data_IF_367137837595
#
_entry.id   IF_367137837595
#
_cell.length_a   1.000
_cell.length_b   1.000
_cell.length_c   1.000
_cell.angle_alpha   90.00
_cell.angle_beta   90.00
_cell.angle_gamma   90.00
#
_symmetry.space_group_name_H-M   'P 1'
#
loop_
_entity.id
_entity.type
_entity.pdbx_description
1 polymer ?
#
# COMPACT_ATOMS: atom_id res chain seq x y z
N UNK A 1 -41.24 -0.01 8.02
CA UNK A 1 -40.76 0.12 9.68
C UNK A 1 -40.19 -1.34 9.38
N UNK A 2 -39.16 -1.45 10.28
CA UNK A 2 -38.15 -2.23 11.03
C UNK A 2 -37.96 -3.92 9.69
N UNK A 3 -37.50 -4.41 10.40
CA UNK A 3 -36.19 -4.29 11.04
C UNK A 3 -35.53 -5.90 10.25
N UNK A 4 -34.51 -5.84 9.71
CA UNK A 4 -33.43 -7.42 9.88
C UNK A 4 -31.75 -6.53 10.29
N UNK A 5 -31.40 -7.40 11.28
CA UNK A 5 -30.31 -6.71 12.45
C UNK A 5 -29.30 -8.03 11.59
N UNK A 6 -28.39 -7.45 11.10
CA UNK A 6 -26.95 -7.99 10.78
C UNK A 6 -26.20 -6.79 11.83
N UNK A 7 -25.79 -6.28 12.57
CA UNK A 7 -25.30 -5.29 13.05
C UNK A 7 -24.28 -5.86 14.33
N UNK A 8 -23.50 -6.48 13.49
CA UNK A 8 -22.39 -7.32 14.66
C UNK A 8 -20.84 -7.61 13.77
N UNK A 9 -19.69 -6.89 13.99
CA UNK A 9 -18.35 -7.12 13.67
C UNK A 9 -17.62 -6.21 13.06
N UNK A 10 -17.82 -5.24 12.44
CA UNK A 10 -16.74 -4.05 11.77
C UNK A 10 -16.58 -3.08 13.29
N UNK A 11 -15.86 -4.03 13.91
CA UNK A 11 -14.60 -3.08 14.49
C UNK A 11 -13.82 -2.42 14.63
N UNK A 12 -14.13 -0.96 14.23
CA UNK A 12 -13.31 0.59 13.90
C UNK A 12 -11.84 -0.52 13.78
N UNK A 13 -11.45 -0.51 12.71
CA UNK A 13 -9.52 -0.27 12.67
C UNK A 13 -9.05 0.92 12.89
N UNK A 14 -8.71 1.21 13.73
CA UNK A 14 -8.41 2.56 14.15
C UNK A 14 -6.85 2.66 14.28
N UNK A 15 -6.44 2.37 13.16
CA UNK A 15 -4.50 2.70 12.87
C UNK A 15 -4.16 4.00 13.92
N UNK A 16 -4.53 4.29 14.37
CA UNK A 16 -4.30 5.51 15.76
C UNK A 16 -3.28 4.67 16.74
N UNK A 17 -2.86 3.48 16.43
CA UNK A 17 -1.34 3.13 17.12
C UNK A 17 -0.36 4.01 16.14
N UNK A 18 -0.19 4.49 15.31
CA UNK A 18 1.18 4.34 14.82
C UNK A 18 1.34 5.75 14.63
N UNK A 19 0.71 6.80 14.93
CA UNK A 19 1.10 8.36 15.37
C UNK A 19 1.33 8.66 16.79
N UNK A 20 1.54 8.23 17.59
CA UNK A 20 1.73 8.49 19.32
C UNK A 20 3.36 7.60 19.31
N UNK A 21 4.15 8.05 18.85
CA UNK A 21 5.63 7.99 19.24
C UNK A 21 6.57 9.20 19.28
N UNK A 22 6.35 10.01 19.21
CA UNK A 22 6.90 11.71 19.31
C UNK A 22 6.63 12.45 20.81
N UNK A 23 6.71 11.93 21.88
CA UNK A 23 7.24 11.91 23.10
C UNK A 23 7.75 11.06 23.86
N UNK A 24 8.35 10.77 23.91
CA UNK A 24 9.09 10.37 25.74
C UNK A 24 10.55 10.72 25.65
N UNK A 25 10.78 11.80 26.71
CA UNK A 25 11.81 12.35 27.76
C UNK A 25 12.08 11.15 28.51
N UNK A 26 13.18 10.17 28.66
CA UNK A 26 13.77 9.52 29.94
C UNK A 26 15.14 9.02 30.11
N UNK A 27 15.28 9.68 31.53
CA UNK A 27 16.36 9.94 32.53
C UNK A 27 16.68 8.49 33.00
N UNK A 28 18.08 7.95 32.63
CA UNK A 28 18.91 7.12 33.22
C UNK A 28 18.60 6.93 34.22
N UNK A 29 18.39 5.38 35.13
CA UNK A 29 18.29 4.87 36.45
C UNK A 29 19.61 4.09 36.35
N UNK A 30 20.40 4.77 37.45
CA UNK A 30 21.73 4.31 38.00
C UNK A 30 21.41 3.34 38.98
N UNK A 31 22.35 2.07 38.59
CA UNK A 31 22.52 1.25 39.17
C UNK A 31 23.66 1.25 39.53
N UNK A 32 22.97 0.62 41.52
CA UNK A 32 24.20 1.07 42.60
C UNK A 32 25.35 -0.47 42.70
N UNK A 33 26.39 0.62 42.99
CA UNK A 33 27.47 -0.87 43.24
C UNK A 33 27.51 -1.42 44.43
N UNK A 34 27.96 -2.61 44.81
CA UNK A 34 28.64 -2.86 45.94
C UNK A 34 29.82 -3.63 46.06
N UNK A 35 31.04 -2.91 46.77
CA UNK A 35 31.88 -4.07 46.43
C UNK A 35 32.48 -4.77 47.29
N UNK A 36 33.50 -5.91 47.42
CA UNK A 36 34.30 -6.00 48.13
C UNK A 36 35.17 -7.49 47.65
N UNK A 37 36.52 -7.76 47.15
CA UNK A 37 37.71 -7.43 48.18
C UNK A 37 38.63 -8.38 47.52
N UNK A 38 40.16 -7.65 47.71
CA UNK A 38 41.63 -8.43 47.28
C UNK A 38 42.09 -8.84 46.06
N UNK A 39 43.03 -8.17 45.39
CA UNK A 39 44.44 -8.46 44.92
C UNK A 39 44.92 -9.44 44.61
N UNK A 40 46.02 -9.21 43.22
CA UNK A 40 47.35 -9.28 42.75
C UNK A 40 47.57 -8.42 41.57
N UNK A 41 48.68 -8.02 41.68
CA UNK A 41 49.43 -7.03 40.41
C UNK A 41 50.00 -8.44 39.28
N UNK A 42 49.40 -8.41 38.34
CA UNK A 42 49.61 -9.32 37.46
C UNK A 42 49.41 -8.58 35.91
N UNK A 43 50.28 -8.45 35.06
CA UNK A 43 50.22 -7.77 33.86
C UNK A 43 48.88 -7.56 33.41
N UNK A 44 48.23 -6.59 33.61
CA UNK A 44 46.76 -5.87 33.53
C UNK A 44 46.07 -6.64 32.25
N UNK A 45 45.55 -7.48 32.40
CA UNK A 45 44.56 -8.34 31.40
C UNK A 45 43.43 -7.39 30.71
N UNK A 46 43.92 -6.10 29.98
CA UNK A 46 43.25 -4.81 29.18
C UNK A 46 42.98 -6.01 27.59
N UNK A 47 43.60 -6.59 27.63
CA UNK A 47 43.29 -7.39 26.52
C UNK A 47 41.61 -8.46 26.90
N UNK A 48 41.80 -8.94 27.79
CA UNK A 48 40.42 -9.86 28.20
C UNK A 48 39.27 -8.92 28.11
N UNK A 49 39.12 -8.08 28.98
CA UNK A 49 38.03 -7.63 29.14
C UNK A 49 37.45 -6.62 27.61
N UNK A 50 38.54 -6.19 27.22
CA UNK A 50 37.97 -5.88 25.86
C UNK A 50 37.07 -6.62 24.34
N UNK A 51 38.01 -7.48 24.43
CA UNK A 51 37.83 -8.79 23.72
C UNK A 51 36.53 -9.38 23.94
N UNK A 52 36.25 -9.70 25.61
CA UNK A 52 34.77 -10.07 26.03
C UNK A 52 33.78 -8.98 25.64
N UNK A 53 34.05 -7.74 25.83
CA UNK A 53 33.04 -6.64 25.82
C UNK A 53 32.56 -6.32 23.93
N UNK A 54 33.97 -6.74 23.13
CA UNK A 54 33.45 -6.25 21.71
C UNK A 54 32.93 -8.07 21.27
N UNK A 55 32.98 -8.93 21.69
CA UNK A 55 32.34 -10.09 21.45
C UNK A 55 30.41 -10.02 22.15
N UNK A 56 30.03 -9.58 23.20
CA UNK A 56 29.34 -9.17 23.96
C UNK A 56 28.48 -8.06 22.73
N UNK A 57 29.14 -7.02 21.87
CA UNK A 57 28.60 -6.02 20.81
C UNK A 57 28.84 -7.31 19.78
N UNK A 58 29.38 -7.89 19.48
CA UNK A 58 29.06 -9.12 18.33
C UNK A 58 27.54 -9.43 18.45
N UNK A 59 27.99 -10.34 19.54
CA UNK A 59 26.80 -11.00 19.97
C UNK A 59 25.36 -10.23 19.59
N UNK A 60 25.34 -8.78 20.11
CA UNK A 60 24.42 -8.14 20.14
C UNK A 60 23.96 -7.80 18.64
N UNK A 61 24.63 -7.27 17.68
CA UNK A 61 24.56 -6.59 16.44
C UNK A 61 24.27 -8.57 15.60
N UNK A 62 24.78 -9.49 15.95
CA UNK A 62 24.38 -10.58 15.78
C UNK A 62 22.64 -10.80 15.81
N UNK A 63 22.20 -10.42 16.05
CA UNK A 63 20.66 -11.24 17.15
C UNK A 63 20.08 -9.99 16.74
N UNK A 64 20.32 -8.35 16.31
CA UNK A 64 19.90 -7.41 15.43
C UNK A 64 19.80 -7.58 13.99
N UNK A 65 20.99 -8.06 13.58
CA UNK A 65 20.73 -8.53 12.33
C UNK A 65 19.72 -9.64 11.61
N UNK A 66 19.72 -11.28 12.59
CA UNK A 66 19.07 -12.20 12.37
C UNK A 66 17.59 -11.73 12.73
N UNK A 67 17.14 -10.62 13.77
CA UNK A 67 15.90 -10.29 13.53
C UNK A 67 15.48 -9.23 12.69
N UNK A 68 16.28 -8.54 11.80
CA UNK A 68 16.01 -7.83 10.73
C UNK A 68 15.84 -8.45 9.19
N UNK A 69 16.66 -9.86 9.07
CA UNK A 69 16.54 -10.97 8.16
C UNK A 69 15.27 -11.54 8.30
N UNK A 70 14.67 -11.69 9.57
CA UNK A 70 13.29 -12.70 10.08
C UNK A 70 12.10 -11.44 9.34
N UNK A 71 12.54 -10.42 9.95
CA UNK A 71 11.20 -8.92 9.41
C UNK A 71 11.53 -8.71 8.13
N UNK A 72 12.52 -8.48 7.41
CA UNK A 72 12.66 -8.59 5.58
C UNK A 72 11.81 -9.77 5.26
N UNK A 73 11.91 -11.04 5.35
CA UNK A 73 10.84 -12.36 5.26
C UNK A 73 9.44 -12.07 5.28
N UNK A 74 9.15 -11.55 6.61
CA UNK A 74 7.67 -11.81 6.68
C UNK A 74 7.49 -10.41 5.79
N UNK A 75 8.00 -9.43 5.83
CA UNK A 75 7.30 -8.28 5.08
C UNK A 75 7.35 -8.57 3.23
N UNK A 76 8.62 -9.50 3.32
CA UNK A 76 7.91 -9.64 1.72
C UNK A 76 6.78 -10.86 1.43
N UNK A 77 6.55 -11.70 2.27
CA UNK A 77 5.21 -12.67 2.03
C UNK A 77 4.35 -11.59 2.31
N UNK A 78 4.34 -10.68 3.14
CA UNK A 78 2.85 -9.85 3.41
C UNK A 78 3.10 -8.93 1.04
N UNK A 79 3.70 -8.38 1.25
CA UNK A 79 3.88 -7.66 -0.13
C UNK A 79 3.06 -8.83 -1.89
N UNK A 80 3.98 -10.01 -1.34
CA UNK A 80 3.55 -10.58 -2.40
C UNK A 80 2.23 -11.00 -2.56
N UNK A 81 1.70 -11.58 -1.38
CA UNK A 81 0.42 -12.08 -1.19
C UNK A 81 -0.35 -10.67 -1.51
N UNK A 82 -0.07 -9.34 -0.81
CA UNK A 82 -1.21 -8.42 -0.88
C UNK A 82 -0.98 -7.72 -2.55
N UNK A 83 0.20 -8.14 -3.18
CA UNK A 83 -0.30 -8.01 -4.65
C UNK A 83 -1.01 -8.80 -5.41
N UNK A 84 -0.89 -10.06 -4.91
CA UNK A 84 -2.09 -11.22 -5.69
C UNK A 84 -3.53 -10.62 -5.34
N UNK A 85 -3.79 -9.86 -4.32
CA UNK A 85 -5.19 -9.40 -4.33
C UNK A 85 -5.21 -8.26 -4.89
N UNK A 86 -4.23 -7.66 -5.11
CA UNK A 86 -4.04 -6.07 -6.31
C UNK A 86 -4.71 -6.74 -7.69
N UNK A 87 -4.04 -7.61 -8.11
CA UNK A 87 -4.12 -8.13 -9.22
C UNK A 87 -5.69 -9.14 -9.41
N UNK A 88 -6.14 -9.64 -8.61
CA UNK A 88 -7.28 -10.43 -8.36
C UNK A 88 -8.57 -9.30 -8.25
N UNK A 89 -8.41 -8.20 -7.71
CA UNK A 89 -9.34 -7.44 -7.73
C UNK A 89 -9.35 -6.23 -9.26
N UNK A 90 -8.09 -6.38 -9.86
CA UNK A 90 -8.05 -5.87 -11.77
C UNK A 90 -9.01 -6.63 -12.59
N UNK A 91 -9.65 -7.64 -12.40
CA UNK A 91 -9.73 -8.23 -13.39
C UNK A 91 -11.77 -8.35 -12.68
N UNK A 92 -11.90 -7.88 -12.20
CA UNK A 92 -13.70 -7.08 -11.43
C UNK A 92 -14.00 -6.69 -13.22
N UNK A 93 -15.27 -7.39 -13.67
CA UNK A 93 -16.13 -6.90 -14.91
C UNK A 93 -17.52 -6.65 -14.19
N UNK A 94 -18.40 -6.45 -15.22
CA UNK A 94 -19.75 -6.44 -15.01
C UNK A 94 -20.33 -7.71 -14.82
N UNK A 95 -19.98 -8.53 -15.20
CA UNK A 95 -20.01 -10.01 -15.53
C UNK A 95 -19.99 -11.00 -14.07
N UNK A 96 -18.68 -10.61 -13.30
CA UNK A 96 -18.21 -11.41 -12.59
C UNK A 96 -17.84 -10.51 -10.67
N UNK A 97 -18.73 -9.02 -10.65
CA UNK A 97 -17.84 -8.47 -9.90
C UNK A 97 -17.71 -9.26 -8.36
N UNK A 98 -19.20 -9.39 -8.02
CA UNK A 98 -19.13 -10.34 -7.06
C UNK A 98 -17.95 -11.15 -6.07
N UNK A 99 -18.09 -12.18 -7.15
CA UNK A 99 -17.22 -13.51 -7.10
C UNK A 99 -16.10 -12.97 -7.23
N UNK A 100 -15.24 -12.43 -7.87
CA UNK A 100 -14.15 -11.55 -7.76
C UNK A 100 -13.61 -10.49 -6.26
N UNK A 101 -14.82 -10.19 -5.67
CA UNK A 101 -15.18 -9.61 -4.77
C UNK A 101 -14.90 -10.24 -3.53
N UNK A 102 -15.70 -11.33 -3.55
CA UNK A 102 -16.13 -12.10 -2.69
C UNK A 102 -14.41 -13.28 -2.49
N UNK A 103 -13.81 -13.41 -3.50
CA UNK A 103 -13.16 -13.89 -3.37
C UNK A 103 -11.39 -13.13 -2.93
N UNK A 104 -11.89 -11.72 -3.70
CA UNK A 104 -10.10 -10.85 -3.12
C UNK A 104 -10.61 -10.66 -1.55
N UNK A 105 -11.75 -10.46 -1.11
CA UNK A 105 -11.83 -10.31 0.24
C UNK A 105 -11.19 -11.59 1.53
N UNK A 106 -11.58 -12.52 1.39
CA UNK A 106 -11.28 -13.81 1.71
C UNK A 106 -9.92 -14.27 1.64
N UNK A 107 -8.66 -13.55 0.76
CA UNK A 107 -7.72 -13.41 0.45
C UNK A 107 -6.86 -12.32 0.86
N UNK A 108 -8.07 -11.32 0.99
CA UNK A 108 -7.12 -9.88 2.23
C UNK A 108 -7.15 -10.31 3.57
N UNK A 109 -8.11 -11.20 3.94
CA UNK A 109 -8.53 -11.54 5.19
C UNK A 109 -7.30 -12.91 5.87
N UNK A 110 -7.23 -13.74 4.90
CA UNK A 110 -5.98 -14.17 5.09
C UNK A 110 -4.06 -13.74 5.11
N UNK A 111 -4.36 -12.31 3.90
CA UNK A 111 -3.28 -11.52 4.62
C UNK A 111 -2.73 -11.37 5.69
N UNK A 112 -4.31 -10.76 6.12
CA UNK A 112 -4.05 -10.17 7.60
C UNK A 112 -3.87 -11.19 8.89
N UNK A 113 -4.64 -12.29 8.47
CA UNK A 113 -4.49 -12.90 9.72
C UNK A 113 -3.12 -13.99 9.61
N UNK A 114 -2.80 -14.33 8.72
CA UNK A 114 -1.63 -15.21 8.71
C UNK A 114 -0.24 -14.12 8.47
N UNK A 115 0.14 -13.48 7.44
CA UNK A 115 1.77 -12.76 7.03
C UNK A 115 1.48 -10.93 7.93
N UNK A 116 0.46 -10.73 7.87
CA UNK A 116 0.72 -9.41 8.69
C UNK A 116 0.25 -9.70 10.07
N UNK A 117 -0.13 -10.39 10.97
CA UNK A 117 -0.37 -10.91 12.04
C UNK A 117 1.21 -11.69 12.42
N UNK A 118 1.93 -12.72 11.58
CA UNK A 118 3.49 -12.95 11.78
C UNK A 118 4.15 -11.69 11.62
N UNK A 119 4.28 -10.84 11.00
CA UNK A 119 5.13 -9.79 10.99
C UNK A 119 5.50 -8.68 12.50
N UNK A 120 3.73 -8.76 12.52
CA UNK A 120 3.42 -8.21 14.09
C UNK A 120 4.47 -8.60 15.21
N UNK A 121 4.52 -10.08 15.40
CA UNK A 121 4.59 -10.91 16.08
C UNK A 121 7.04 -10.65 15.85
N UNK A 122 7.23 -10.68 14.96
CA UNK A 122 8.32 -10.67 14.76
C UNK A 122 9.07 -9.14 15.06
N UNK A 123 8.13 -7.96 14.97
CA UNK A 123 8.04 -6.49 15.54
C UNK A 123 8.05 -6.28 16.69
N UNK A 124 7.98 -7.39 18.09
CA UNK A 124 7.31 -7.35 19.42
C UNK A 124 8.81 -6.68 20.00
N UNK A 125 8.44 -6.07 21.21
CA UNK A 125 9.70 -5.13 21.59
C UNK A 125 9.53 -3.39 21.61
N UNK A 126 10.54 -2.86 22.03
CA UNK A 126 10.08 -1.47 21.98
C UNK A 126 11.09 -0.94 20.70
N UNK A 127 11.88 -1.71 19.76
CA UNK A 127 12.14 -0.67 18.84
C UNK A 127 12.16 -1.02 17.40
N UNK A 128 10.49 -1.08 17.55
CA UNK A 128 10.53 -1.12 15.89
C UNK A 128 10.74 -0.25 14.68
N UNK A 129 10.63 0.92 15.43
CA UNK A 129 11.16 2.19 14.77
C UNK A 129 12.55 2.30 13.89
N UNK A 130 13.77 1.24 14.78
CA UNK A 130 14.90 1.03 14.21
C UNK A 130 14.88 0.32 12.44
N UNK A 131 13.57 -0.40 12.70
CA UNK A 131 13.10 -1.96 11.54
C UNK A 131 12.80 -1.07 10.70
N UNK A 132 11.72 0.20 10.53
CA UNK A 132 11.23 0.54 9.39
C UNK A 132 11.25 0.05 8.38
N UNK A 133 12.36 0.37 7.84
CA UNK A 133 12.89 0.75 6.52
C UNK A 133 12.60 -1.09 6.10
N UNK A 134 13.10 -2.07 6.82
CA UNK A 134 12.91 -3.38 6.63
C UNK A 134 11.17 -4.21 6.30
N UNK A 135 9.87 -2.91 7.02
CA UNK A 135 8.63 -3.79 6.82
C UNK A 135 7.75 -2.76 6.20
N UNK A 136 8.51 -1.69 6.22
CA UNK A 136 7.74 -0.54 5.25
C UNK A 136 7.05 -1.20 4.32
N UNK A 137 7.62 -1.35 3.13
CA UNK A 137 6.99 -1.98 1.63
C UNK A 137 5.96 -3.10 2.02
N UNK A 138 6.00 -4.05 3.07
CA UNK A 138 5.24 -5.07 2.96
C UNK A 138 3.82 -4.43 3.78
N UNK A 139 3.92 -3.25 4.17
CA UNK A 139 2.85 -2.82 5.22
C UNK A 139 2.00 -1.52 4.50
N UNK A 140 2.88 -0.82 3.20
CA UNK A 140 2.26 0.27 2.38
C UNK A 140 2.04 -1.13 1.40
N UNK A 141 1.98 -2.07 0.86
CA UNK A 141 1.46 -2.70 -0.46
C UNK A 141 -0.03 -3.25 0.14
N UNK A 142 0.10 -3.71 1.56
CA UNK A 142 -0.92 -4.01 2.71
C UNK A 142 -2.29 -3.14 2.06
N UNK A 143 -1.97 -1.75 3.59
CA UNK A 143 -2.71 -0.93 2.73
C UNK A 143 -3.66 -0.64 1.46
N UNK A 144 -1.85 -0.70 0.43
CA UNK A 144 -2.80 -0.09 -0.88
C UNK A 144 -3.55 -1.55 -1.52
N UNK A 145 -3.53 -2.73 -0.94
CA UNK A 145 -4.44 -3.75 -1.46
C UNK A 145 -5.97 -3.57 -0.53
N UNK A 146 -5.71 -3.41 0.64
CA UNK A 146 -6.93 -2.98 1.12
C UNK A 146 -8.00 -1.65 0.84
N UNK A 147 -7.37 -0.73 0.99
CA UNK A 147 -8.01 0.59 0.44
C UNK A 147 -8.40 0.40 -0.93
N UNK A 148 -7.69 -0.42 -1.75
CA UNK A 148 -8.38 -0.15 -3.23
C UNK A 148 -9.18 -1.05 -3.73
N UNK A 149 -9.35 -2.94 -2.41
CA UNK A 149 -10.20 -3.68 -2.29
C UNK A 149 -11.71 -2.64 -1.95
N UNK A 150 -11.89 -1.82 -1.04
CA UNK A 150 -12.64 -1.39 -0.43
C UNK A 150 -12.72 -0.39 -1.42
N UNK A 151 -12.16 0.44 -2.01
CA UNK A 151 -12.52 1.15 -3.41
C UNK A 151 -13.77 1.00 -4.34
N UNK A 152 -13.13 -0.32 -4.55
CA UNK A 152 -13.78 -1.21 -5.50
C UNK A 152 -15.22 -1.80 -5.04
N UNK A 153 -15.37 -2.16 -3.49
CA UNK A 153 -16.30 -2.51 -2.93
C UNK A 153 -17.46 -1.73 -2.87
N UNK A 154 -17.18 -0.39 -2.33
CA UNK A 154 -18.24 0.56 -1.98
C UNK A 154 -17.98 2.21 -3.31
N UNK A 155 -16.79 1.98 -3.70
CA UNK A 155 -17.04 3.18 -4.56
C UNK A 155 -16.70 4.42 -3.91
N UNK A 156 -16.55 4.47 -2.18
CA UNK A 156 -16.00 5.14 -1.72
C UNK A 156 -14.54 4.59 -0.86
N UNK A 157 -13.34 6.06 -0.82
CA UNK A 157 -12.32 5.43 0.01
C UNK A 157 -12.59 5.77 1.82
N UNK A 158 -11.70 5.35 2.45
CA UNK A 158 -11.39 5.33 3.66
C UNK A 158 -10.89 6.60 3.91
N UNK A 159 -10.74 7.06 5.03
CA UNK A 159 -9.74 8.82 5.47
C UNK A 159 -8.56 8.21 4.60
N UNK A 160 -8.34 10.08 4.51
CA UNK A 160 -7.17 10.48 4.25
C UNK A 160 -5.65 9.95 4.06
N UNK A 161 -5.70 9.69 5.81
CA UNK A 161 -4.39 9.15 6.60
C UNK A 161 -3.80 8.03 5.75
N UNK A 162 -5.16 6.85 5.33
CA UNK A 162 -4.85 5.60 4.70
C UNK A 162 -4.52 6.05 3.25
N UNK A 163 -5.08 6.92 2.51
CA UNK A 163 -4.52 7.51 1.25
C UNK A 163 -2.92 8.10 1.37
N UNK A 164 -2.40 8.41 2.13
CA UNK A 164 -1.13 9.33 2.09
C UNK A 164 -0.20 8.10 2.40
N UNK A 165 -0.48 6.81 2.60
CA UNK A 165 1.00 5.76 2.78
C UNK A 165 0.92 5.22 1.29
N UNK A 166 0.47 5.32 0.47
CA UNK A 166 -0.02 4.27 -0.74
C UNK A 166 0.39 4.70 -2.27
N UNK A 167 0.63 3.76 -2.92
CA UNK A 167 0.76 4.19 -4.10
C UNK A 167 -0.70 3.58 -5.06
N UNK A 168 -1.69 3.75 -4.43
CA UNK A 168 -3.55 3.67 -4.51
C UNK A 168 -3.66 4.39 -6.22
N UNK A 169 -3.22 5.58 -6.16
CA UNK A 169 -3.48 6.17 -7.08
C UNK A 169 -2.94 5.80 -8.63
N UNK A 170 -1.67 5.23 -8.76
CA UNK A 170 -1.24 4.16 -10.09
C UNK A 170 -2.55 3.35 -9.83
N UNK A 171 -2.44 2.42 -9.00
CA UNK A 171 -4.14 1.15 -9.37
C UNK A 171 -5.52 1.51 -9.52
N UNK A 172 -5.76 3.05 -9.45
CA UNK A 172 -6.77 3.98 -9.94
C UNK A 172 -7.08 3.82 -11.15
N UNK A 173 -5.84 4.41 -11.48
CA UNK A 173 -5.44 4.72 -12.86
C UNK A 173 -5.39 3.28 -13.62
N UNK A 174 -4.73 2.22 -13.50
CA UNK A 174 -4.62 1.18 -14.09
C UNK A 174 -6.38 0.27 -14.76
N UNK A 175 -7.10 0.80 -13.10
CA UNK A 175 -8.41 0.40 -13.23
C UNK A 175 -9.67 1.29 -13.78
N UNK A 176 -8.75 2.66 -14.04
CA UNK A 176 -9.79 3.54 -15.29
C UNK A 176 -9.62 3.19 -16.46
N UNK A 177 -8.10 2.79 -16.93
CA UNK A 177 -8.07 2.51 -18.17
C UNK A 177 -9.02 0.98 -18.89
N UNK A 178 -8.48 -0.12 -17.83
CA UNK A 178 -9.49 -0.93 -18.21
C UNK A 178 -10.48 -0.56 -18.28
N UNK A 179 -11.19 0.41 -17.52
CA UNK A 179 -13.01 0.31 -17.61
C UNK A 179 -12.56 1.29 -18.96
N UNK A 180 -12.49 2.02 -19.12
CA UNK A 180 -12.53 2.29 -20.93
C UNK A 180 -12.23 1.95 -21.50
N UNK A 181 -11.61 0.68 -21.58
CA UNK A 181 -11.51 -0.54 -22.67
C UNK A 181 -12.94 -1.21 -22.50
N UNK A 182 -13.43 -1.51 -21.42
CA UNK A 182 -14.97 -1.68 -21.43
C UNK A 182 -15.98 -1.01 -21.72
N UNK A 183 -15.97 0.12 -22.40
CA UNK A 183 -16.94 1.17 -22.54
C UNK A 183 -17.55 1.75 -21.24
N UNK A 184 -16.74 1.75 -20.11
CA UNK A 184 -16.89 2.33 -19.13
C UNK A 184 -16.79 3.52 -18.51
N UNK A 185 -17.08 4.61 -19.40
CA UNK A 185 -16.32 5.99 -19.29
C UNK A 185 -16.57 6.63 -18.52
N UNK A 186 -18.16 6.63 -17.72
CA UNK A 186 -18.60 7.07 -16.85
C UNK A 186 -17.50 7.08 -15.29
N UNK A 187 -17.58 5.98 -15.37
CA UNK A 187 -16.69 5.02 -14.00
C UNK A 187 -15.92 5.45 -14.18
N UNK A 188 -14.55 5.65 -15.10
CA UNK A 188 -13.08 6.32 -15.33
C UNK A 188 -13.14 7.48 -15.06
N UNK A 189 -14.28 7.99 -15.36
CA UNK A 189 -14.83 9.74 -14.56
C UNK A 189 -14.88 10.13 -13.35
N UNK A 190 -15.41 9.38 -12.37
CA UNK A 190 -15.48 8.97 -11.03
C UNK A 190 -14.14 9.06 -10.71
N UNK A 191 -13.38 7.78 -11.34
CA UNK A 191 -12.25 7.58 -10.33
C UNK A 191 -11.30 8.74 -10.63
N UNK A 192 -11.21 9.46 -11.81
CA UNK A 192 -10.65 10.55 -12.32
C UNK A 192 -10.74 11.86 -11.14
N UNK A 193 -12.31 12.50 -11.07
CA UNK A 193 -12.71 13.31 -10.15
C UNK A 193 -12.13 12.30 -8.76
N UNK A 194 -11.99 11.62 -8.44
CA UNK A 194 -11.74 10.79 -6.93
C UNK A 194 -10.20 11.51 -7.00
N UNK A 195 -9.37 10.67 -8.16
CA UNK A 195 -7.41 11.51 -7.78
C UNK A 195 -7.60 12.16 -7.45
N UNK A 196 -7.91 13.32 -8.34
CA UNK A 196 -8.43 14.99 -8.35
C UNK A 196 -8.37 15.44 -6.96
N UNK A 197 -9.19 14.74 -6.18
CA UNK A 197 -9.69 15.52 -5.29
C UNK A 197 -8.68 14.93 -3.69
N UNK A 198 -8.46 13.51 -3.70
CA UNK A 198 -7.24 13.18 -3.10
C UNK A 198 -5.64 14.36 -3.50
N UNK A 199 -5.50 14.58 -4.78
CA UNK A 199 -4.54 15.32 -4.78
C UNK A 199 -4.32 16.90 -4.47
N UNK A 200 -5.72 17.63 -4.41
CA UNK A 200 -5.88 18.70 -3.76
C UNK A 200 -5.92 19.05 -2.76
N UNK A 201 -6.16 17.52 -1.76
CA UNK A 201 -6.26 17.69 -0.01
C UNK A 201 -4.93 16.92 0.33
N UNK A 202 -3.69 16.73 -0.46
CA UNK A 202 -2.88 16.66 -0.40
C UNK A 202 -1.77 17.69 -0.27
N UNK A 203 -1.71 18.32 -1.79
CA UNK A 203 -1.38 19.55 -2.32
C UNK A 203 -0.96 20.93 -0.82
N UNK A 204 -2.15 20.57 0.39
CA UNK A 204 -2.59 21.33 1.22
C UNK A 204 -1.36 20.88 2.38
N UNK A 205 -1.19 19.41 2.51
CA UNK A 205 -0.68 19.23 3.54
C UNK A 205 0.83 18.45 3.26
N UNK A 206 1.24 18.46 2.63
CA UNK A 206 2.38 17.72 2.42
C UNK A 206 3.56 19.15 2.39
N UNK A 207 3.27 20.26 2.43
CA UNK A 207 4.09 21.96 3.09
C UNK A 207 4.41 21.29 4.50
N UNK A 208 3.57 20.56 5.26
CA UNK A 208 3.50 20.53 6.45
C UNK A 208 4.66 19.61 6.81
N UNK A 209 4.55 18.54 6.09
CA UNK A 209 4.88 17.30 6.52
C UNK A 209 6.71 17.27 6.17
N UNK A 210 7.42 16.69 7.69
CA UNK A 210 8.71 16.15 7.69
C UNK A 210 8.85 15.35 7.05
N UNK A 211 10.07 15.49 6.38
CA UNK A 211 10.73 14.51 5.09
C UNK A 211 9.90 14.64 3.59
N UNK A 212 9.49 15.89 3.35
CA UNK A 212 8.12 16.02 1.77
C UNK A 212 9.37 15.19 0.54
N UNK A 213 10.38 14.90 0.56
CA UNK A 213 10.99 14.57 -0.79
C UNK A 213 10.31 13.35 -1.39
N UNK A 214 9.95 12.11 -0.50
CA UNK A 214 9.26 11.18 -1.21
C UNK A 214 7.55 11.27 -1.07
N UNK A 215 7.04 12.28 -0.70
CA UNK A 215 5.78 12.30 -1.02
C UNK A 215 5.52 13.63 -2.13
N UNK A 216 6.78 14.33 -2.72
CA UNK A 216 6.59 15.19 -3.88
C UNK A 216 6.30 13.90 -5.11
N UNK A 217 7.04 13.32 -4.55
CA UNK A 217 7.60 12.33 -5.89
C UNK A 217 6.27 11.47 -6.14
N UNK A 218 5.51 11.22 -5.20
CA UNK A 218 3.84 10.65 -5.42
C UNK A 218 3.49 11.33 -5.64
N UNK A 219 3.28 12.79 -5.11
CA UNK A 219 2.22 13.26 -5.58
C UNK A 219 2.45 13.83 -7.46
N UNK A 220 3.53 14.40 -7.77
CA UNK A 220 4.43 14.18 -9.36
C UNK A 220 3.69 12.67 -9.97
N UNK A 221 3.97 12.02 -9.28
CA UNK A 221 3.18 10.28 -10.12
C UNK A 221 1.56 10.37 -10.32
N UNK A 222 0.91 11.05 -8.96
CA UNK A 222 -0.39 10.91 -8.79
C UNK A 222 -0.95 11.88 -9.98
N UNK A 223 -0.05 12.91 -10.05
CA UNK A 223 -0.28 14.06 -11.31
C UNK A 223 -0.72 13.38 -12.79
N UNK A 224 0.49 12.54 -12.89
CA UNK A 224 0.83 12.06 -14.17
C UNK A 224 -0.28 11.06 -14.03
N UNK A 225 -0.72 10.22 -13.35
CA UNK A 225 -2.12 9.21 -13.65
C UNK A 225 -3.75 10.14 -13.48
N UNK A 226 -3.70 11.40 -12.95
CA UNK A 226 -4.82 11.67 -13.98
C UNK A 226 -4.64 12.45 -14.90
N UNK A 227 -3.75 13.03 -15.48
CA UNK A 227 -3.43 13.31 -16.74
C UNK A 227 -4.29 12.33 -17.84
N UNK A 228 -2.97 10.92 -17.26
CA UNK A 228 -3.74 9.70 -18.31
C UNK A 228 -5.03 9.61 -18.38
N UNK A 229 -5.48 9.30 -17.47
CA UNK A 229 -7.37 9.05 -17.26
C UNK A 229 -7.49 9.98 -17.96
N UNK A 230 -7.92 11.19 -17.77
CA UNK A 230 -8.15 12.42 -18.23
C UNK A 230 -7.87 12.49 -20.12
N UNK A 231 -6.74 11.99 -20.55
CA UNK A 231 -6.48 12.33 -21.45
C UNK A 231 -7.28 10.65 -22.16
N UNK A 232 -7.46 9.39 -21.49
CA UNK A 232 -8.08 8.46 -22.54
C UNK A 232 -9.36 8.99 -22.29
N UNK A 233 -9.91 9.30 -21.35
CA UNK A 233 -11.70 9.51 -21.20
C UNK A 233 -11.81 10.48 -22.25
N UNK A 234 -10.88 11.72 -22.58
CA UNK A 234 -11.43 12.62 -23.81
C UNK A 234 -11.14 12.08 -25.18
N UNK A 235 -10.09 10.84 -25.31
CA UNK A 235 -10.01 10.55 -26.61
C UNK A 235 -11.27 9.94 -26.54
N UNK A 236 -11.70 8.92 -26.19
CA UNK A 236 -12.98 8.05 -26.35
C UNK A 236 -14.16 8.87 -26.47
N UNK A 237 -14.49 10.12 -25.49
CA UNK A 237 -15.23 10.76 -26.03
C UNK A 237 -15.14 11.62 -27.53
N UNK A 238 -14.49 12.25 -28.40
CA UNK A 238 -14.12 12.87 -29.45
C UNK A 238 -14.45 11.73 -30.63
N UNK A 239 -13.94 10.54 -30.29
CA UNK A 239 -14.14 9.40 -30.98
C UNK A 239 -15.45 8.96 -31.21
N UNK A 240 -16.34 8.87 -30.01
CA UNK A 240 -17.63 9.00 -29.75
C UNK A 240 -18.77 9.81 -30.11
N UNK A 241 -17.81 11.35 -30.70
CA UNK A 241 -18.66 12.58 -30.74
C UNK A 241 -18.47 12.82 -32.39
N UNK A 242 -17.46 11.94 -33.30
CA UNK A 242 -17.58 12.31 -34.91
C UNK A 242 -18.14 11.02 -35.33
N UNK A 243 -19.09 10.23 -34.91
CA UNK A 243 -20.54 9.41 -35.41
C UNK A 243 -21.34 10.41 -35.07
N UNK A 244 -21.97 11.29 -36.18
CA UNK A 244 -23.48 12.46 -36.62
C UNK A 244 -23.39 11.13 -37.45
N UNK A 245 -25.05 10.56 -37.90
CA UNK A 245 -25.34 9.75 -38.42
C UNK A 245 -25.87 10.56 -39.33
N UNK A 246 -25.33 11.26 -40.33
CA UNK A 246 -25.66 12.01 -41.90
C UNK A 246 -25.45 11.11 -42.41
N UNK A 247 -26.93 10.37 -42.88
CA UNK A 247 -27.42 9.17 -43.92
C UNK A 247 -28.96 8.66 -43.00
N UNK A 248 -30.14 9.64 -43.74
CA UNK A 248 -31.04 8.78 -43.55
C UNK A 248 -30.91 7.99 -44.86
N UNK A 249 -30.76 6.87 -44.86
CA UNK A 249 -31.72 6.30 -46.07
C UNK A 249 -31.24 4.27 -45.68
N UNK A 250 -32.26 3.40 -45.55
CA UNK A 250 -32.02 1.84 -45.22
C UNK A 250 -31.45 1.76 -46.87
N UNK A 251 -30.94 0.65 -46.24
CA UNK A 251 -30.60 -0.45 -46.99
C UNK A 251 -29.39 -1.39 -47.14
N UNK A 252 -29.76 -2.92 -46.85
CA UNK A 252 -28.89 -3.25 -46.57
C UNK A 252 -27.51 -4.04 -47.23
N UNK A 253 -26.61 -4.16 -47.68
CA UNK A 253 -25.75 -4.97 -48.22
C UNK A 253 -24.41 -4.33 -48.00
N UNK A 254 -23.24 -4.99 -47.15
CA UNK A 254 -22.38 -5.95 -47.11
C UNK A 254 -21.10 -4.44 -47.78
N UNK A 255 -19.58 -4.89 -47.13
CA UNK A 255 -18.51 -5.78 -47.45
C UNK A 255 -17.40 -5.30 -46.06
N UNK A 256 -17.23 -6.67 -45.81
CA UNK A 256 -16.32 -7.90 -45.28
C UNK A 256 -14.91 -7.57 -45.21
N UNK A 257 -13.80 -7.61 -44.26
CA UNK A 257 -12.56 -8.31 -44.24
C UNK A 257 -11.80 -7.75 -44.53
N UNK A 258 -10.99 -7.16 -43.79
CA UNK A 258 -9.55 -7.69 -43.99
C UNK A 258 -8.85 -8.03 -44.90
N UNK A 259 -7.28 -7.79 -45.24
CA UNK A 259 -5.79 -7.74 -45.46
C UNK A 259 -4.53 -7.96 -44.50
N UNK A 260 -4.07 -8.93 -43.92
CA UNK A 260 -3.01 -8.77 -43.33
C UNK A 260 -1.91 -8.75 -44.84
N UNK A 261 -1.22 -7.97 -43.97
CA UNK A 261 0.29 -7.77 -45.04
C UNK A 261 1.40 -9.00 -44.63
N UNK A 262 2.18 -9.51 -45.59
CA UNK A 262 3.42 -10.36 -46.11
C UNK A 262 3.99 -9.98 -46.96
N UNK A 263 5.29 -9.12 -46.75
CA UNK A 263 6.43 -9.79 -47.77
C UNK A 263 6.43 -9.22 -49.32
N UNK A 264 7.49 -7.99 -49.40
CA UNK A 264 8.58 -8.75 -49.98
C UNK A 264 9.92 -7.46 -49.35
#
# INVERSE_FOLDING_TARGET
MLLCSSSAAIRRISVSWLIMANNSNFKSHRLSRSESSTKRPGTMSTHSSLKDAFSSYADHLNALNEKRERIVKASRDVTMNSKKVIFQVHRISKANREEVLEKAEKDLAAVRDQHISRLVKELQGTDFWKLRRAYSPGVQEYVEAATFFKFCQTGTLLNLDEINATDLTGELMRLAIGRISDGEVEYSERICQFVRDIYRELTLLVPLMDDGSDMKTKMDTMLQSVVKIENACFSVRVRGSEYIPLLGSSDPSSFLVGVSDAEL
#
